data_IF_482146735385
#
_entry.id   IF_482146735385
#
_cell.length_a   1.000
_cell.length_b   1.000
_cell.length_c   1.000
_cell.angle_alpha   90.00
_cell.angle_beta   90.00
_cell.angle_gamma   90.00
#
_symmetry.space_group_name_H-M   'P 1'
#
loop_
_entity.id
_entity.type
_entity.pdbx_description
1 polymer ?
#
# COMPACT_ATOMS: atom_id res chain seq x y z
N UNK A 1 26.23 -18.26 -28.47
CA UNK A 1 24.91 -18.38 -28.73
C UNK A 1 24.23 -18.99 -27.27
N UNK A 2 24.86 -19.81 -26.68
CA UNK A 2 24.40 -20.15 -25.48
C UNK A 2 24.28 -18.78 -24.15
N UNK A 3 25.61 -18.85 -24.33
CA UNK A 3 26.18 -17.46 -23.51
C UNK A 3 24.70 -15.96 -23.61
N UNK A 4 24.45 -15.94 -25.13
CA UNK A 4 23.36 -14.92 -24.84
C UNK A 4 22.13 -15.02 -24.81
N UNK A 5 21.58 -16.74 -24.85
CA UNK A 5 20.34 -16.58 -24.84
C UNK A 5 20.23 -17.15 -23.00
N UNK A 6 21.18 -17.28 -22.12
CA UNK A 6 21.67 -17.59 -20.83
C UNK A 6 21.37 -15.55 -19.86
N UNK A 7 22.18 -15.17 -20.81
CA UNK A 7 21.84 -13.63 -20.31
C UNK A 7 21.12 -13.24 -20.30
N UNK A 8 19.97 -13.37 -21.43
CA UNK A 8 18.85 -12.98 -21.80
C UNK A 8 17.99 -13.62 -20.53
N UNK A 9 18.06 -14.61 -20.81
CA UNK A 9 17.09 -15.69 -19.79
C UNK A 9 17.22 -15.12 -18.12
N UNK A 10 18.35 -14.75 -17.53
CA UNK A 10 18.71 -14.27 -16.57
C UNK A 10 18.58 -12.56 -16.51
N UNK A 11 18.87 -11.70 -17.11
CA UNK A 11 18.10 -10.33 -17.49
C UNK A 11 16.58 -10.81 -16.99
N UNK A 12 15.80 -11.72 -17.67
CA UNK A 12 14.26 -11.69 -17.56
C UNK A 12 13.66 -12.23 -16.41
N UNK A 13 14.32 -13.05 -15.72
CA UNK A 13 14.41 -13.32 -14.59
C UNK A 13 14.61 -12.34 -13.13
N UNK A 14 15.79 -11.36 -14.00
CA UNK A 14 16.20 -9.81 -12.74
C UNK A 14 14.78 -9.59 -12.67
N UNK A 15 14.76 -9.19 -13.97
CA UNK A 15 13.38 -8.42 -13.88
C UNK A 15 11.97 -8.47 -13.76
N UNK A 16 11.76 -9.66 -13.58
CA UNK A 16 10.41 -10.29 -13.16
C UNK A 16 10.93 -10.29 -11.87
N UNK A 17 11.94 -10.70 -10.63
CA UNK A 17 11.95 -10.83 -9.73
C UNK A 17 11.91 -9.21 -8.89
N UNK A 18 12.70 -8.42 -9.69
CA UNK A 18 12.51 -6.68 -9.42
C UNK A 18 10.95 -6.55 -9.43
N UNK A 19 10.48 -6.65 -10.34
CA UNK A 19 8.80 -6.55 -10.40
C UNK A 19 7.85 -6.92 -9.55
N UNK A 20 7.97 -8.29 -9.07
CA UNK A 20 7.55 -9.18 -8.05
C UNK A 20 8.16 -8.50 -6.61
N UNK A 21 8.84 -8.35 -6.28
CA UNK A 21 9.52 -7.58 -5.15
C UNK A 21 9.05 -6.23 -4.83
N UNK A 22 9.20 -5.69 -6.07
CA UNK A 22 8.51 -3.92 -6.21
C UNK A 22 7.38 -4.03 -5.36
N UNK A 23 6.33 -4.66 -6.56
CA UNK A 23 4.95 -4.82 -5.82
C UNK A 23 4.41 -5.85 -4.92
N UNK A 24 5.32 -6.63 -4.45
CA UNK A 24 5.15 -7.19 -2.85
C UNK A 24 5.18 -6.11 -1.82
N UNK A 25 6.23 -5.52 -2.03
CA UNK A 25 6.64 -4.44 -1.04
C UNK A 25 5.94 -3.05 -0.93
N UNK A 26 5.18 -3.04 -2.32
CA UNK A 26 4.19 -1.94 -2.39
C UNK A 26 2.76 -2.03 -1.52
N UNK A 27 2.46 -3.54 -2.08
CA UNK A 27 1.36 -4.46 -1.00
C UNK A 27 1.50 -4.26 0.20
N UNK A 28 2.40 -4.60 0.68
CA UNK A 28 2.34 -4.44 1.91
C UNK A 28 2.77 -2.83 3.31
N UNK A 29 3.31 -1.72 2.12
CA UNK A 29 3.33 -0.61 2.06
C UNK A 29 1.98 -0.11 2.66
N UNK A 30 1.33 -0.32 1.50
CA UNK A 30 -0.01 0.49 0.96
C UNK A 30 -1.09 0.07 2.32
N UNK A 31 -1.43 -1.59 2.15
CA UNK A 31 -1.97 -2.07 3.61
C UNK A 31 -1.73 -1.25 4.19
N UNK A 32 -0.34 -1.32 4.70
CA UNK A 32 0.24 -1.14 6.47
C UNK A 32 -0.19 0.39 6.48
N UNK A 33 0.26 1.39 5.57
CA UNK A 33 -0.20 2.83 5.50
C UNK A 33 -1.91 2.63 5.79
N UNK A 34 -2.75 2.24 5.00
CA UNK A 34 -4.16 2.05 5.09
C UNK A 34 -4.59 1.72 6.33
N UNK A 35 -4.05 0.44 6.95
CA UNK A 35 -4.16 0.07 8.34
C UNK A 35 -4.00 0.80 9.51
N UNK A 36 -2.78 1.55 9.14
CA UNK A 36 -2.27 2.62 10.44
C UNK A 36 -3.05 3.71 10.26
N UNK A 37 -3.35 4.80 9.17
CA UNK A 37 -4.73 6.06 9.33
C UNK A 37 -5.75 5.34 9.71
N UNK A 38 -6.40 4.42 9.28
CA UNK A 38 -7.76 3.52 10.07
C UNK A 38 -7.77 3.33 11.24
N UNK A 39 -6.86 2.78 12.14
CA UNK A 39 -6.24 2.99 12.96
C UNK A 39 -6.20 3.93 14.15
N UNK A 40 -5.32 4.89 13.43
CA UNK A 40 -5.38 6.34 14.10
C UNK A 40 -7.01 6.99 14.34
N UNK A 41 -7.63 6.65 13.07
CA UNK A 41 -8.90 7.37 12.52
C UNK A 41 -10.25 6.48 13.87
N UNK A 42 -10.12 5.32 13.86
CA UNK A 42 -10.65 4.26 14.44
C UNK A 42 -10.46 5.21 16.60
N UNK A 43 -9.64 4.80 16.46
CA UNK A 43 -8.78 5.11 18.13
C UNK A 43 -9.33 6.46 18.55
N UNK A 44 -9.47 7.41 17.57
CA UNK A 44 -9.91 8.70 17.84
C UNK A 44 -11.38 8.74 17.89
N UNK A 45 -12.33 8.13 17.06
CA UNK A 45 -13.63 8.07 17.06
C UNK A 45 -13.87 7.31 18.46
N UNK A 46 -13.40 6.50 18.76
CA UNK A 46 -13.38 4.98 20.40
C UNK A 46 -12.74 6.25 21.41
N UNK A 47 -12.27 7.20 21.00
CA UNK A 47 -11.90 8.10 22.88
C UNK A 47 -10.72 7.20 23.00
N UNK A 48 -10.21 6.31 22.12
CA UNK A 48 -8.68 5.56 23.07
C UNK A 48 -9.00 4.33 23.21
N UNK A 49 -10.01 4.07 23.58
CA UNK A 49 -10.70 2.56 23.56
C UNK A 49 -9.89 1.39 22.73
N UNK A 50 -9.30 0.44 23.10
CA UNK A 50 -8.41 -0.54 22.16
C UNK A 50 -9.31 -1.09 21.43
N UNK A 51 -8.59 -1.06 20.47
CA UNK A 51 -8.85 -1.36 18.76
C UNK A 51 -8.24 -2.35 18.20
N UNK A 52 -8.67 -3.41 17.91
CA UNK A 52 -7.77 -4.49 17.29
C UNK A 52 -7.76 -3.92 15.78
N UNK A 53 -6.61 -3.85 15.44
CA UNK A 53 -5.49 -3.10 13.90
C UNK A 53 -5.83 -4.07 12.65
N UNK A 54 -6.26 -5.26 12.92
CA UNK A 54 -6.67 -6.53 12.12
C UNK A 54 -8.42 -6.23 11.98
N UNK A 55 -9.08 -5.24 12.77
CA UNK A 55 -10.29 -5.01 12.83
C UNK A 55 -10.67 -4.09 11.19
N UNK A 56 -11.77 -5.26 10.59
CA UNK A 56 -12.28 -4.95 9.32
C UNK A 56 -13.04 -3.02 8.96
N UNK A 57 -13.47 -2.79 10.32
CA UNK A 57 -13.50 -1.18 10.73
C UNK A 57 -12.39 -0.47 10.18
N UNK A 58 -10.57 -0.88 10.80
CA UNK A 58 -10.01 0.00 10.53
C UNK A 58 -8.91 -0.23 9.12
N UNK A 59 -9.78 -1.40 8.69
CA UNK A 59 -9.35 -1.43 7.40
C UNK A 59 -10.31 -0.72 6.28
N UNK A 60 -11.56 -0.52 6.57
CA UNK A 60 -12.14 0.33 5.80
C UNK A 60 -12.50 1.88 6.33
N UNK A 61 -11.78 2.01 7.64
CA UNK A 61 -11.51 3.65 7.64
C UNK A 61 -10.48 4.19 7.14
N UNK A 62 -9.46 3.01 7.22
CA UNK A 62 -8.51 3.72 6.71
C UNK A 62 -8.15 3.88 5.03
N UNK A 63 -8.85 3.33 4.37
CA UNK A 63 -9.31 3.13 2.81
C UNK A 63 -10.18 4.52 2.53
N UNK A 64 -10.93 4.56 3.40
CA UNK A 64 -11.70 5.81 3.41
C UNK A 64 -11.23 7.61 3.22
N UNK A 65 -10.43 7.48 4.29
CA UNK A 65 -9.76 8.47 4.84
C UNK A 65 -8.41 8.49 3.76
N UNK A 66 -7.85 7.65 3.67
CA UNK A 66 -6.80 7.91 2.16
C UNK A 66 -7.54 8.25 1.40
N UNK A 67 -8.73 7.67 0.65
CA UNK A 67 -9.47 8.06 -0.34
C UNK A 67 -9.76 10.04 -0.70
N UNK A 68 -10.09 9.94 0.47
CA UNK A 68 -10.17 11.90 0.89
C UNK A 68 -9.33 12.32 0.96
N UNK A 69 -7.99 12.35 1.39
CA UNK A 69 -6.97 12.70 1.66
C UNK A 69 -6.55 12.92 -0.52
N UNK A 70 -6.32 11.54 -1.11
CA UNK A 70 -6.16 11.84 -2.41
C UNK A 70 -7.38 12.69 -3.04
N UNK A 71 -8.41 12.34 -2.45
CA UNK A 71 -9.37 13.57 -3.20
C UNK A 71 -9.46 15.03 -2.85
N UNK A 72 -9.29 15.06 -1.38
CA UNK A 72 -8.38 16.82 -1.54
C UNK A 72 -7.06 16.72 -2.19
N UNK A 73 -6.18 16.91 -2.42
CA UNK A 73 -4.67 16.70 -2.84
C UNK A 73 -5.34 17.00 -4.52
N UNK A 74 -6.51 16.26 -4.93
CA UNK A 74 -6.82 16.12 -6.68
C UNK A 74 -7.55 18.00 -6.07
N UNK A 75 -8.19 18.00 -5.65
CA UNK A 75 -8.65 19.41 -5.51
C UNK A 75 -8.33 20.25 -5.66
N UNK A 76 -7.24 20.28 -4.46
CA UNK A 76 -6.24 21.66 -4.60
C UNK A 76 -4.96 21.52 -5.92
N UNK A 77 -4.91 20.48 -6.51
CA UNK A 77 -4.24 20.48 -7.58
C UNK A 77 -4.90 20.82 -9.01
N UNK A 78 -5.83 20.31 -9.14
CA UNK A 78 -6.34 21.27 -9.90
C UNK A 78 -7.22 22.56 -9.88
N UNK A 79 -7.49 22.86 -8.54
CA UNK A 79 -7.58 24.43 -8.65
C UNK A 79 -6.51 25.19 -8.78
#
# INVERSE_FOLDING_TARGET
>A
MMDSIFEALFQLLFKLFRFVFMNVIFEILFEGLIRSIGYAVVRCYRCGQRVDFDSTEVCVAGFLSVLLLIALCLYFLLR
#
